data_IF_117515227341
#
_entry.id   IF_117515227341
#
_cell.length_a   1.000
_cell.length_b   1.000
_cell.length_c   1.000
_cell.angle_alpha   90.00
_cell.angle_beta   90.00
_cell.angle_gamma   90.00
#
_symmetry.space_group_name_H-M   'P 1'
#
loop_
_entity.id
_entity.type
_entity.pdbx_description
1 polymer ?
#
# COMPACT_ATOMS: atom_id res chain seq x y z
N UNK A 1 16.88 10.65 -4.60
CA UNK A 1 17.24 11.37 -6.02
C UNK A 1 17.74 12.54 -5.93
N UNK A 2 17.78 13.58 -5.28
CA UNK A 2 18.21 14.87 -5.20
C UNK A 2 20.12 14.76 -4.76
N UNK A 3 20.27 13.87 -4.18
CA UNK A 3 21.96 13.82 -3.89
C UNK A 3 22.00 13.33 -5.45
N UNK A 4 21.84 12.78 -6.00
CA UNK A 4 22.40 12.12 -7.19
C UNK A 4 22.16 13.63 -8.83
N UNK A 5 21.27 13.76 -8.62
CA UNK A 5 20.84 14.75 -9.86
C UNK A 5 21.91 15.94 -8.95
N UNK A 6 22.08 16.76 -7.97
CA UNK A 6 23.10 17.83 -7.44
C UNK A 6 24.26 16.86 -7.96
N UNK A 7 24.60 15.82 -8.07
CA UNK A 7 26.29 15.36 -8.39
C UNK A 7 26.08 15.15 -9.80
N UNK A 8 25.19 15.08 -10.55
CA UNK A 8 25.39 15.49 -11.91
C UNK A 8 25.18 16.94 -12.46
N UNK A 9 25.37 17.69 -11.44
CA UNK A 9 25.33 19.29 -11.31
C UNK A 9 23.88 20.21 -12.12
N UNK A 10 22.73 19.44 -11.65
CA UNK A 10 21.75 19.70 -11.85
C UNK A 10 21.46 20.88 -11.08
N UNK A 11 20.91 22.07 -11.27
CA UNK A 11 20.46 22.89 -10.34
C UNK A 11 18.71 23.18 -9.79
N UNK A 12 18.33 22.86 -11.41
CA UNK A 12 16.95 22.54 -11.38
C UNK A 12 16.11 21.42 -12.15
N UNK A 13 14.81 21.26 -11.79
CA UNK A 13 14.15 20.08 -12.95
C UNK A 13 12.90 19.24 -12.63
N UNK A 14 11.85 19.09 -13.88
CA UNK A 14 11.22 18.56 -13.72
C UNK A 14 10.85 17.30 -13.42
N UNK A 15 9.86 16.68 -12.12
CA UNK A 15 9.65 15.70 -11.92
C UNK A 15 8.62 15.27 -12.01
N UNK A 16 8.14 14.62 -13.03
CA UNK A 16 6.63 13.80 -13.78
C UNK A 16 6.59 12.30 -12.57
N UNK A 17 4.95 13.14 -12.06
CA UNK A 17 4.48 11.88 -10.99
C UNK A 17 4.09 11.10 -11.42
N UNK A 18 3.06 9.84 -11.46
CA UNK A 18 2.15 9.34 -12.17
C UNK A 18 0.57 9.70 -10.83
N UNK A 19 0.24 11.17 -10.77
CA UNK A 19 -0.60 11.42 -9.70
C UNK A 19 -1.65 11.57 -11.09
N UNK A 20 -3.00 10.76 -10.73
CA UNK A 20 -4.31 10.68 -11.55
C UNK A 20 -5.17 12.06 -11.42
N UNK A 21 -6.23 12.02 -12.15
CA UNK A 21 -6.97 13.31 -12.48
C UNK A 21 -8.07 12.71 -11.06
N UNK A 22 -8.52 11.65 -10.90
CA UNK A 22 -9.35 11.01 -10.04
C UNK A 22 -8.88 11.48 -8.61
N UNK A 23 -7.42 11.58 -8.25
CA UNK A 23 -6.76 11.96 -7.23
C UNK A 23 -6.88 13.49 -6.85
N UNK A 24 -8.27 13.67 -7.16
CA UNK A 24 -8.32 15.35 -6.70
C UNK A 24 -7.59 15.70 -5.37
N UNK A 25 -7.42 15.57 -4.44
CA UNK A 25 -6.93 16.06 -3.17
C UNK A 25 -5.66 16.00 -3.25
N UNK A 26 -4.57 15.15 -3.57
CA UNK A 26 -3.48 15.07 -4.33
C UNK A 26 -3.09 16.51 -5.17
N UNK A 27 -3.83 15.96 -6.18
CA UNK A 27 -3.65 17.27 -7.25
C UNK A 27 -4.07 18.51 -6.82
N UNK A 28 -4.82 18.63 -6.12
CA UNK A 28 -5.27 19.93 -5.60
C UNK A 28 -4.16 20.24 -4.52
N UNK A 29 -3.59 19.54 -3.25
CA UNK A 29 -2.46 19.67 -2.77
C UNK A 29 -1.16 19.88 -3.09
N UNK A 30 -0.56 19.20 -4.48
CA UNK A 30 0.52 19.60 -5.39
C UNK A 30 0.90 20.77 -6.14
N UNK A 31 -0.55 21.06 -6.74
CA UNK A 31 -0.41 22.23 -7.62
C UNK A 31 -0.38 23.54 -6.69
N UNK A 32 -0.85 23.54 -5.03
CA UNK A 32 -0.88 24.69 -4.33
C UNK A 32 0.47 24.72 -3.70
N UNK A 33 1.39 23.90 -4.21
CA UNK A 33 2.85 23.67 -3.87
C UNK A 33 3.71 24.48 -5.05
N UNK A 34 3.42 23.48 -6.00
CA UNK A 34 4.14 23.94 -7.05
C UNK A 34 5.59 22.92 -7.02
N UNK A 35 5.99 23.20 -6.20
CA UNK A 35 7.18 22.34 -5.67
C UNK A 35 7.20 20.89 -4.92
N UNK A 36 8.56 20.25 -4.57
CA UNK A 36 8.54 18.93 -4.09
C UNK A 36 8.36 19.54 -2.22
N UNK A 37 8.60 18.79 -1.40
CA UNK A 37 8.53 18.84 -0.47
C UNK A 37 9.81 19.27 0.72
N UNK A 38 10.68 19.00 -0.46
CA UNK A 38 12.57 18.63 -0.26
C UNK A 38 13.09 20.08 -1.14
N UNK A 39 12.49 20.03 -2.12
CA UNK A 39 13.44 21.90 -2.71
C UNK A 39 12.50 22.18 -3.51
N UNK A 40 12.47 23.80 -3.55
CA UNK A 40 12.20 24.34 -4.47
C UNK A 40 12.05 24.69 -5.94
N UNK A 41 13.76 23.77 -6.08
CA UNK A 41 13.98 23.44 -7.63
C UNK A 41 13.52 22.44 -8.37
N UNK A 42 12.85 21.25 -7.67
CA UNK A 42 12.31 20.17 -8.53
C UNK A 42 10.46 20.88 -8.59
N UNK A 43 10.50 21.02 -10.00
CA UNK A 43 9.08 21.48 -10.26
C UNK A 43 8.28 19.72 -10.50
N UNK A 44 7.11 20.38 -9.76
CA UNK A 44 6.42 19.08 -9.65
C UNK A 44 5.15 18.93 -10.64
N UNK A 45 5.31 17.70 -11.85
CA UNK A 45 4.58 18.04 -13.14
C UNK A 45 3.71 16.75 -12.88
N UNK A 46 2.21 16.57 -13.11
CA UNK A 46 1.15 15.65 -12.73
C UNK A 46 0.14 15.41 -14.50
N UNK A 47 1.45 14.98 -15.37
CA UNK A 47 0.79 15.13 -17.00
C UNK A 47 -0.67 13.81 -17.07
N UNK A 48 -0.64 12.97 -16.21
CA UNK A 48 -1.95 12.11 -16.00
C UNK A 48 -3.00 13.00 -15.32
N UNK A 49 -3.29 13.83 -14.43
CA UNK A 49 -3.88 14.50 -13.82
C UNK A 49 -4.14 15.59 -14.94
N UNK A 50 -3.14 16.52 -15.44
CA UNK A 50 -3.50 17.52 -16.95
C UNK A 50 -4.23 16.80 -18.00
N UNK A 51 -3.76 15.63 -18.12
CA UNK A 51 -4.45 14.74 -19.47
C UNK A 51 -5.47 14.32 -19.40
N UNK A 52 -6.33 14.45 -17.80
CA UNK A 52 -7.83 13.86 -16.94
C UNK A 52 -7.50 12.49 -16.91
N UNK A 53 -6.46 11.79 -17.31
CA UNK A 53 -6.53 10.50 -16.77
C UNK A 53 -6.80 9.81 -15.74
N UNK A 54 -7.83 8.55 -15.75
CA UNK A 54 -8.35 8.29 -14.11
C UNK A 54 -7.51 6.96 -14.30
N UNK A 55 -7.95 5.97 -13.23
CA UNK A 55 -7.72 4.61 -12.82
C UNK A 55 -8.13 3.33 -13.80
N UNK A 56 -9.69 3.74 -14.54
CA UNK A 56 -9.91 3.12 -15.57
C UNK A 56 -9.20 3.29 -16.68
N UNK A 57 -8.78 4.56 -17.16
CA UNK A 57 -7.68 4.60 -18.20
C UNK A 57 -6.39 3.62 -18.10
N UNK A 58 -5.86 3.86 -16.82
CA UNK A 58 -4.80 2.98 -16.50
C UNK A 58 -4.77 1.77 -16.58
N UNK A 59 -6.00 0.82 -16.13
CA UNK A 59 -6.54 0.08 -15.93
C UNK A 59 -6.51 -0.60 -17.97
N UNK A 60 -7.02 0.11 -18.32
CA UNK A 60 -7.36 0.00 -20.12
C UNK A 60 -6.34 -0.09 -20.95
N UNK A 61 -4.91 0.90 -20.49
CA UNK A 61 -4.07 0.94 -21.00
C UNK A 61 -2.57 -0.72 -20.26
N UNK A 62 -2.80 -0.62 -19.05
CA UNK A 62 -2.20 -2.18 -18.87
C UNK A 62 -3.04 -3.42 -19.43
N UNK A 63 -4.06 -3.71 -19.53
CA UNK A 63 -4.57 -4.84 -20.43
C UNK A 63 -4.46 -4.63 -21.78
N UNK A 64 -3.94 -4.22 -22.43
CA UNK A 64 -4.05 -3.23 -23.83
C UNK A 64 -2.27 -4.11 -24.08
N UNK A 65 -1.37 -4.17 -23.01
CA UNK A 65 0.22 -4.26 -23.07
C UNK A 65 -0.13 -6.06 -23.41
N UNK A 66 1.32 -6.37 -24.16
CA UNK A 66 1.38 -7.88 -24.33
C UNK A 66 2.30 -8.73 -23.15
N UNK A 67 2.37 -8.06 -21.84
CA UNK A 67 2.36 -8.87 -20.41
C UNK A 67 1.89 -7.84 -19.43
N UNK A 68 1.69 -8.40 -18.49
CA UNK A 68 1.45 -7.69 -17.14
C UNK A 68 2.39 -7.89 -15.75
N UNK A 69 2.41 -6.96 -15.07
CA UNK A 69 3.33 -7.17 -13.74
C UNK A 69 2.98 -8.23 -12.68
N UNK A 70 1.75 -9.24 -12.84
CA UNK A 70 1.11 -10.20 -11.97
C UNK A 70 0.92 -9.58 -10.79
N UNK A 71 0.44 -8.23 -10.62
CA UNK A 71 0.32 -7.82 -9.81
C UNK A 71 -0.66 -7.77 -8.72
N UNK A 72 -1.44 -8.58 -7.88
CA UNK A 72 -3.09 -8.48 -7.61
C UNK A 72 -3.95 -6.97 -7.35
N UNK A 73 -4.05 -6.51 -8.01
CA UNK A 73 -5.08 -5.33 -7.78
C UNK A 73 -6.67 -5.48 -7.96
N UNK A 74 -7.36 -5.06 -7.05
CA UNK A 74 -8.57 -4.53 -6.73
C UNK A 74 -9.35 -3.02 -6.79
N UNK A 75 -10.19 -2.91 -7.49
CA UNK A 75 -10.80 -1.85 -7.87
C UNK A 75 -9.75 -0.48 -8.59
N UNK A 76 -8.75 -0.91 -8.96
CA UNK A 76 -7.59 -0.44 -9.74
C UNK A 76 -6.59 0.17 -8.45
N UNK A 77 -6.43 -1.01 -7.79
CA UNK A 77 -5.41 -0.45 -6.43
C UNK A 77 -5.08 -1.27 -6.55
N UNK A 78 -3.29 -1.64 -6.57
CA UNK A 78 -2.22 -2.69 -6.51
C UNK A 78 -2.04 -3.06 -5.04
N UNK A 79 -2.78 -3.95 -4.61
CA UNK A 79 -2.52 -4.57 -3.22
C UNK A 79 -0.69 -5.19 -2.55
N UNK A 80 -0.39 -5.11 -3.66
CA UNK A 80 0.74 -5.52 -3.10
C UNK A 80 1.83 -4.47 -3.79
N UNK A 81 1.64 -3.61 -4.47
CA UNK A 81 2.51 -2.56 -4.42
C UNK A 81 3.63 -1.68 -3.68
N UNK A 82 4.73 -0.90 -3.82
CA UNK A 82 6.03 -0.95 -3.12
C UNK A 82 6.02 -1.46 -2.07
N UNK A 83 5.36 -2.05 -1.05
CA UNK A 83 5.68 -2.55 0.14
C UNK A 83 5.01 -3.71 0.55
N UNK A 84 5.17 -4.55 1.02
CA UNK A 84 4.30 -6.26 1.46
C UNK A 84 3.74 -5.73 2.86
N UNK A 85 4.46 -5.48 3.24
CA UNK A 85 3.10 -5.33 5.24
C UNK A 85 3.53 -4.10 5.74
N UNK A 86 4.25 -3.00 4.98
CA UNK A 86 4.23 -1.64 5.28
C UNK A 86 3.36 -1.38 6.13
N UNK A 87 3.29 -0.41 7.53
CA UNK A 87 2.92 -0.49 8.39
C UNK A 87 1.68 0.92 8.10
N UNK A 88 2.11 1.68 7.52
CA UNK A 88 1.00 2.60 6.71
C UNK A 88 -0.03 2.38 5.71
N UNK A 89 -0.33 0.71 5.20
CA UNK A 89 -0.87 0.06 4.83
C UNK A 89 -2.23 -0.43 6.09
N UNK A 90 -3.51 -0.09 5.16
CA UNK A 90 -4.50 -0.36 6.30
C UNK A 90 -4.75 -1.91 6.93
N UNK A 91 -4.79 -1.89 7.98
CA UNK A 91 -4.96 -3.50 8.24
C UNK A 91 -5.30 -4.43 7.85
N UNK A 92 -6.75 -4.37 7.21
CA UNK A 92 -7.15 -5.50 6.36
C UNK A 92 -6.20 -5.43 4.86
N UNK A 93 -5.75 -5.04 4.69
CA UNK A 93 -4.90 -4.96 3.70
C UNK A 93 -3.59 -6.19 4.38
N UNK A 94 -3.37 -5.38 5.41
CA UNK A 94 -2.30 -6.49 6.02
C UNK A 94 -2.35 -7.68 6.32
N UNK A 95 -3.52 -8.02 6.47
CA UNK A 95 -4.57 -9.24 6.95
C UNK A 95 -4.39 -10.21 5.34
N UNK A 96 -4.97 -9.61 4.19
CA UNK A 96 -4.81 -10.05 3.36
C UNK A 96 -3.65 -10.78 2.49
N UNK A 97 -2.60 -9.76 2.55
CA UNK A 97 -1.65 -10.22 1.97
C UNK A 97 -0.85 -11.26 2.80
N UNK A 98 -0.94 -11.64 4.09
CA UNK A 98 -0.64 -12.21 5.33
C UNK A 98 -0.90 -13.02 4.85
N UNK A 99 -2.11 -13.61 4.60
CA UNK A 99 -3.01 -14.90 4.65
C UNK A 99 -2.45 -15.43 3.14
N UNK A 100 -1.89 -14.36 2.20
CA UNK A 100 -2.09 -14.64 1.08
C UNK A 100 -0.95 -15.84 1.05
N UNK A 101 0.42 -14.69 1.87
CA UNK A 101 2.24 -14.86 1.74
C UNK A 101 2.11 -14.82 2.92
N UNK A 102 2.14 -15.92 4.16
CA UNK A 102 2.35 -15.87 5.82
C UNK A 102 3.88 -15.58 5.85
N UNK A 103 4.78 -15.77 4.99
CA UNK A 103 6.20 -15.84 4.88
C UNK A 103 6.39 -14.19 4.98
N UNK A 104 5.87 -13.52 4.56
CA UNK A 104 6.10 -12.25 3.95
C UNK A 104 5.93 -11.37 5.87
N UNK A 105 5.38 -12.30 7.06
CA UNK A 105 5.22 -11.72 7.82
C UNK A 105 6.53 -12.01 9.15
N UNK A 106 7.81 -12.88 8.32
CA UNK A 106 8.61 -13.77 9.38
C UNK A 106 9.82 -12.21 9.59
N UNK A 107 9.94 -11.81 8.50
CA UNK A 107 10.51 -10.26 8.48
C UNK A 107 10.18 -9.24 9.74
N UNK A 108 9.04 -8.76 9.10
CA UNK A 108 8.27 -7.91 10.05
C UNK A 108 8.21 -8.54 11.74
N UNK A 109 7.55 -9.56 12.08
CA UNK A 109 7.82 -9.77 13.21
C UNK A 109 9.01 -10.43 13.82
N UNK A 110 10.11 -10.85 13.36
CA UNK A 110 12.03 -10.68 14.10
C UNK A 110 12.37 -9.27 14.01
N UNK A 111 11.65 -8.32 13.19
CA UNK A 111 12.27 -6.68 13.64
C UNK A 111 11.68 -6.14 14.62
N UNK A 112 10.51 -6.60 15.18
CA UNK A 112 9.42 -6.30 16.11
C UNK A 112 10.15 -6.61 17.55
N UNK A 113 10.53 -7.92 17.20
CA UNK A 113 11.27 -8.85 18.42
C UNK A 113 12.54 -8.16 18.68
N UNK A 114 13.23 -7.71 17.96
CA UNK A 114 14.44 -6.43 18.19
C UNK A 114 14.49 -5.74 19.36
N UNK A 115 13.15 -5.10 19.83
CA UNK A 115 13.33 -4.82 21.20
C UNK A 115 13.80 -3.40 20.90
N UNK A 116 14.76 -2.99 19.66
CA UNK A 116 15.80 -1.87 19.77
C UNK A 116 15.23 -0.22 19.61
N UNK A 117 14.04 -0.31 20.65
CA UNK A 117 13.82 1.20 21.04
C UNK A 117 13.71 1.59 22.23
N UNK A 118 14.14 2.33 22.73
CA UNK A 118 14.59 2.34 24.42
C UNK A 118 13.16 3.20 25.08
N UNK A 119 12.11 2.67 24.49
CA UNK A 119 10.90 3.06 24.84
C UNK A 119 10.01 1.86 26.00
N UNK A 120 9.27 1.82 26.85
CA UNK A 120 8.06 1.11 27.45
C UNK A 120 7.24 0.12 26.40
N UNK A 121 7.08 0.78 25.47
CA UNK A 121 6.15 0.00 24.28
C UNK A 121 6.72 -0.30 23.80
N UNK A 122 7.81 -1.03 23.77
CA UNK A 122 8.96 -2.04 22.73
C UNK A 122 9.13 -1.15 21.31
N UNK A 123 9.90 -2.07 20.63
CA UNK A 123 10.17 -1.62 18.67
C UNK A 123 9.08 -2.05 18.20
N UNK A 124 7.70 -1.54 18.62
CA UNK A 124 6.62 -1.66 17.71
C UNK A 124 6.72 -1.10 15.99
N UNK A 125 6.47 -1.54 15.06
CA UNK A 125 6.31 -0.09 13.66
C UNK A 125 4.99 0.56 14.11
N UNK A 126 4.14 -0.10 14.70
CA UNK A 126 3.13 1.43 14.84
C UNK A 126 2.92 0.76 16.40
N UNK A 127 2.65 1.96 17.08
CA UNK A 127 1.78 2.07 18.62
C UNK A 127 0.10 1.51 18.69
N UNK A 128 -0.45 1.66 17.99
CA UNK A 128 -2.26 2.03 17.30
C UNK A 128 -2.59 0.81 17.13
N UNK A 129 -2.08 -0.36 17.42
CA UNK A 129 -2.06 -1.72 16.75
C UNK A 129 -1.79 -2.72 17.07
N UNK A 130 -2.36 -3.60 16.51
CA UNK A 130 -1.84 -5.23 16.72
C UNK A 130 -0.16 -5.29 16.16
N UNK A 131 0.45 -6.24 17.18
CA UNK A 131 2.10 -6.26 16.14
C UNK A 131 1.97 -7.83 15.08
N UNK A 132 2.90 -7.44 14.50
CA UNK A 132 3.03 -8.26 13.25
C UNK A 132 3.29 -9.96 13.52
N UNK A 133 3.47 -10.59 14.50
CA UNK A 133 3.00 -11.57 15.22
C UNK A 133 1.80 -11.93 15.73
N UNK A 134 0.73 -11.06 16.15
CA UNK A 134 -0.61 -10.93 15.85
C UNK A 134 -1.19 -10.79 14.88
N UNK A 135 -1.21 -10.01 14.06
CA UNK A 135 -1.57 -10.03 12.56
C UNK A 135 -1.22 -11.29 11.88
N UNK A 136 -0.44 -11.61 11.94
CA UNK A 136 -0.20 -13.52 11.73
C UNK A 136 -1.04 -14.47 12.10
N UNK A 137 -1.00 -14.27 13.30
CA UNK A 137 -2.54 -15.53 14.21
C UNK A 137 -3.25 -15.19 13.36
N UNK A 138 -3.96 -14.23 13.45
CA UNK A 138 -5.06 -13.65 13.21
C UNK A 138 -5.53 -13.86 11.80
N UNK A 139 -4.56 -13.86 10.76
CA UNK A 139 -4.74 -14.11 8.89
C UNK A 139 -5.09 -15.77 9.00
N UNK A 140 -4.35 -16.30 10.27
CA UNK A 140 -4.24 -18.03 10.41
C UNK A 140 -5.04 -18.67 10.75
N UNK A 141 -6.07 -17.49 11.93
CA UNK A 141 -7.10 -18.08 12.72
C UNK A 141 -8.42 -17.30 11.96
N UNK A 142 -8.59 -16.47 11.25
CA UNK A 142 -9.69 -15.91 10.96
C UNK A 142 -10.27 -16.93 9.44
N UNK A 143 -11.49 -17.51 10.26
CA UNK A 143 -12.43 -18.89 9.31
C UNK A 143 -12.90 -17.67 8.15
N UNK A 144 -13.40 -18.22 6.60
CA UNK A 144 -14.18 -17.71 5.88
C UNK A 144 -15.36 -17.75 6.34
N UNK A 145 -15.83 -16.54 6.06
CA UNK A 145 -17.29 -16.39 6.37
C UNK A 145 -18.47 -17.16 5.75
N UNK A 146 -18.01 -17.58 4.34
CA UNK A 146 -18.44 -18.54 3.70
C UNK A 146 -17.91 -19.87 3.32
N UNK A 147 -17.57 -20.84 4.30
CA UNK A 147 -17.11 -22.07 4.72
C UNK A 147 -17.72 -22.85 3.62
N UNK A 148 -17.03 -23.25 2.56
CA UNK A 148 -18.38 -23.81 1.74
C UNK A 148 -18.25 -25.32 2.25
N UNK A 149 -17.42 -25.91 3.26
CA UNK A 149 -17.48 -27.01 4.28
C UNK A 149 -18.18 -27.06 5.68
N UNK A 150 -19.08 -25.50 5.83
CA UNK A 150 -20.24 -25.13 7.07
C UNK A 150 -21.37 -26.30 6.27
N UNK A 151 -21.75 -26.92 7.53
CA UNK A 151 -22.63 -27.74 7.36
C UNK A 151 -23.58 -26.72 8.16
N UNK A 152 -25.06 -26.50 7.17
CA UNK A 152 -26.11 -26.03 8.03
C UNK A 152 -26.42 -26.46 9.39
N UNK A 153 -27.01 -25.47 10.40
CA UNK A 153 -26.87 -25.67 11.97
C UNK A 153 -28.65 -25.97 11.74
N UNK A 154 -28.65 -27.29 11.86
CA UNK A 154 -30.25 -28.01 12.04
C UNK A 154 -30.95 -27.23 13.43
N UNK A 155 -31.85 -26.12 12.73
CA UNK A 155 -32.67 -25.27 13.57
C UNK A 155 -34.11 -26.24 14.29
N UNK A 156 -34.19 -26.66 15.60
CA UNK A 156 -35.29 -27.30 16.16
C UNK A 156 -36.71 -26.58 16.64
N UNK A 157 -36.72 -24.87 16.14
CA UNK A 157 -37.43 -24.25 16.25
C UNK A 157 -38.98 -24.60 15.94
N UNK A 158 -39.28 -26.22 16.06
CA UNK A 158 -40.53 -26.84 15.59
C UNK A 158 -40.86 -27.90 16.39
N UNK A 159 -40.15 -28.71 17.12
CA UNK A 159 -40.17 -30.17 17.37
C UNK A 159 -40.51 -29.51 19.47
#
# INVERSE_FOLDING_TARGET
MHRYLRHLGWTDWDQMIGIRADEQRRVAKIRARGHSTESTHETMCMPLADAGVTVRDVGTFWQAQPFDLDLLTVNGRTLEGNCDLCFLKPRGQRLALIKARPEAAVWWIRMESLNLASKPSGARFRADGPSYADLARFAADQGDLFDVAEEPIACFCGD
#
